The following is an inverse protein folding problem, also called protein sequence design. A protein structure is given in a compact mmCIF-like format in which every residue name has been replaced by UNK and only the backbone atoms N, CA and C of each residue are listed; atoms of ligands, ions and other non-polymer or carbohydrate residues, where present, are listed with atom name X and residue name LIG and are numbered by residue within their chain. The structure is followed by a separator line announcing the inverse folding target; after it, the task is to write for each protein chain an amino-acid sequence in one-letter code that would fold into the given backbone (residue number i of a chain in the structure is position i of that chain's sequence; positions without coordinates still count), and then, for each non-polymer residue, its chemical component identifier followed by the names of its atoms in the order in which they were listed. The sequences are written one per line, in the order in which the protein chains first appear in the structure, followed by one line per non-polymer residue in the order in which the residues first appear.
data_IF_344815314733
#
_entry.id   IF_344815314733
#
_cell.length_a   1.000
_cell.length_b   1.000
_cell.length_c   1.000
_cell.angle_alpha   90.00
_cell.angle_beta   90.00
_cell.angle_gamma   90.00
#
_symmetry.space_group_name_H-M   'P 1'
#
loop_
_entity.id
_entity.type
_entity.pdbx_description
1 polymer ?
#
# COMPACT_ATOMS: atom_id res chain seq x y z
N UNK A 1 26.80 12.83 -19.18
CA UNK A 1 24.98 12.29 -19.72
C UNK A 1 25.69 10.97 -19.52
N UNK A 2 25.17 10.16 -19.14
CA UNK A 2 25.18 8.37 -19.56
C UNK A 2 25.68 7.57 -17.81
N UNK A 3 24.56 7.61 -17.46
CA UNK A 3 24.65 6.51 -15.85
C UNK A 3 22.79 6.40 -15.18
N UNK A 4 21.98 6.05 -16.47
CA UNK A 4 20.99 5.61 -15.74
C UNK A 4 20.31 4.26 -16.43
N UNK A 5 20.58 4.22 -17.01
CA UNK A 5 20.19 2.43 -17.80
C UNK A 5 20.76 1.05 -17.09
N UNK A 6 21.46 1.66 -16.70
CA UNK A 6 22.89 0.27 -15.53
C UNK A 6 21.83 0.23 -14.42
N UNK A 7 21.41 0.76 -13.65
CA UNK A 7 20.14 0.85 -12.22
C UNK A 7 19.25 0.45 -12.49
N UNK A 8 18.28 0.55 -13.43
CA UNK A 8 16.80 0.33 -13.33
C UNK A 8 17.08 -1.21 -13.36
N UNK A 9 18.24 -1.57 -14.16
CA UNK A 9 18.50 -3.65 -14.34
C UNK A 9 18.91 -3.94 -13.26
N UNK A 10 19.47 -3.58 -12.75
CA UNK A 10 19.57 -4.14 -11.31
C UNK A 10 18.92 -4.48 -10.12
N UNK A 11 18.16 -3.27 -10.22
CA UNK A 11 16.45 -3.19 -9.23
C UNK A 11 16.08 -4.50 -9.77
N UNK A 12 15.93 -4.21 -11.14
CA UNK A 12 14.64 -5.97 -11.57
C UNK A 12 14.96 -6.68 -10.89
N UNK A 13 16.72 -7.15 -10.99
CA UNK A 13 17.08 -8.68 -10.81
C UNK A 13 17.05 -8.88 -9.35
N UNK A 14 17.30 -7.61 -8.53
CA UNK A 14 17.16 -7.71 -6.77
C UNK A 14 15.77 -8.30 -6.75
N UNK A 15 14.49 -7.52 -7.38
CA UNK A 15 13.26 -8.16 -7.20
C UNK A 15 13.05 -9.55 -7.69
N UNK A 16 13.31 -10.05 -8.65
CA UNK A 16 13.43 -11.49 -9.39
C UNK A 16 14.46 -12.50 -8.10
N UNK A 17 15.22 -12.23 -7.48
CA UNK A 17 15.91 -12.88 -6.51
C UNK A 17 14.89 -12.48 -5.09
N UNK A 18 14.36 -11.75 -4.92
CA UNK A 18 13.70 -11.65 -3.75
C UNK A 18 12.18 -12.50 -4.20
N UNK A 19 11.38 -12.57 -5.36
CA UNK A 19 10.77 -13.61 -5.48
C UNK A 19 11.15 -14.86 -5.44
N UNK A 20 11.92 -15.16 -6.02
CA UNK A 20 12.92 -16.53 -6.04
C UNK A 20 13.08 -16.88 -4.48
N UNK A 21 13.58 -16.10 -3.58
CA UNK A 21 13.54 -16.25 -1.94
C UNK A 21 12.27 -16.50 -1.90
N UNK A 22 11.26 -16.02 -2.00
CA UNK A 22 9.53 -16.41 -1.20
C UNK A 22 8.97 -17.09 -1.97
N UNK A 23 9.71 -17.71 -3.09
CA UNK A 23 9.16 -19.15 -3.60
C UNK A 23 9.48 -20.49 -3.26
N UNK A 24 11.02 -20.09 -3.17
CA UNK A 24 11.82 -21.30 -2.07
C UNK A 24 11.70 -21.55 -0.29
N UNK A 25 10.80 -20.45 -0.24
CA UNK A 25 10.91 -20.67 1.28
C UNK A 25 11.85 -20.01 2.28
N UNK A 26 12.97 -19.05 1.65
CA UNK A 26 13.97 -18.33 2.42
C UNK A 26 13.15 -16.87 2.98
N UNK A 27 12.11 -17.13 3.51
CA UNK A 27 11.41 -15.86 3.98
C UNK A 27 11.99 -14.24 4.34
N UNK A 28 12.93 -15.10 5.53
CA UNK A 28 13.94 -13.99 6.27
C UNK A 28 14.52 -13.04 4.64
N UNK A 29 15.40 -13.72 3.76
CA UNK A 29 15.70 -13.54 2.90
C UNK A 29 15.25 -12.49 1.81
N UNK A 30 13.84 -13.04 1.53
CA UNK A 30 12.78 -12.38 0.56
C UNK A 30 12.61 -10.55 1.55
N UNK A 31 12.16 -10.82 2.63
CA UNK A 31 12.17 -8.97 3.53
C UNK A 31 13.35 -8.69 3.37
N UNK A 32 14.54 -9.13 3.40
CA UNK A 32 15.67 -8.10 3.62
C UNK A 32 16.11 -7.73 2.26
N UNK A 33 15.78 -8.64 1.01
CA UNK A 33 15.87 -8.21 -0.16
C UNK A 33 15.07 -7.36 -0.18
N UNK A 34 13.63 -7.45 -0.19
CA UNK A 34 12.49 -6.59 -0.15
C UNK A 34 12.85 -4.67 0.05
N UNK A 35 12.85 -5.13 1.49
CA UNK A 35 13.38 -3.91 2.24
C UNK A 35 15.32 -2.86 1.58
N UNK A 36 15.86 -3.57 1.30
CA UNK A 36 17.12 -3.24 0.30
C UNK A 36 17.01 -2.76 -1.01
N UNK A 37 15.68 -3.29 -1.66
CA UNK A 37 15.81 -2.78 -2.57
C UNK A 37 14.48 -1.36 -3.22
N UNK A 38 13.74 -1.37 -2.05
CA UNK A 38 12.98 -0.28 -1.83
C UNK A 38 13.91 1.19 -0.87
N UNK A 39 14.94 0.55 0.02
CA UNK A 39 15.66 1.36 0.13
C UNK A 39 16.98 2.08 -1.08
N UNK A 40 17.10 1.41 -1.77
CA UNK A 40 17.95 1.95 -2.81
C UNK A 40 17.15 2.64 -3.79
N UNK A 41 15.69 1.99 -4.13
CA UNK A 41 14.45 3.08 -5.05
C UNK A 41 14.57 3.78 -4.45
N UNK A 42 14.25 4.41 -3.27
CA UNK A 42 14.08 5.76 -2.64
C UNK A 42 15.39 6.61 -2.50
N UNK A 43 16.45 5.83 -2.30
CA UNK A 43 17.83 6.89 -2.36
C UNK A 43 17.80 7.09 -3.50
N UNK A 44 17.55 6.68 -4.92
CA UNK A 44 17.80 7.30 -6.32
C UNK A 44 16.96 8.32 -6.84
N UNK A 45 15.31 7.87 -5.96
CA UNK A 45 14.37 9.07 -6.37
C UNK A 45 14.01 9.88 -5.58
N UNK A 46 15.17 10.68 -4.50
CA UNK A 46 15.08 11.48 -3.50
C UNK A 46 14.91 12.38 -4.33
N UNK A 47 13.59 13.40 -3.71
CA UNK A 47 13.19 14.84 -4.09
C UNK A 47 12.28 14.43 -5.43
N UNK A 48 12.05 13.50 -6.03
CA UNK A 48 11.42 13.55 -7.22
C UNK A 48 9.80 12.65 -6.79
N UNK A 49 8.80 12.94 -7.13
CA UNK A 49 7.38 12.74 -7.58
C UNK A 49 7.82 11.21 -8.20
N UNK A 50 6.80 9.89 -7.98
CA UNK A 50 7.00 8.98 -8.75
C UNK A 50 5.68 8.95 -9.30
N UNK A 51 5.97 9.03 -10.25
CA UNK A 51 4.90 9.00 -11.48
C UNK A 51 5.29 8.30 -13.00
N UNK A 52 6.32 7.25 -12.57
CA UNK A 52 6.63 6.49 -13.59
C UNK A 52 6.13 5.33 -13.77
N UNK A 53 5.68 5.27 -14.39
CA UNK A 53 5.13 3.64 -14.07
C UNK A 53 6.05 2.28 -13.71
N UNK A 54 7.30 2.05 -14.53
CA UNK A 54 8.25 1.28 -14.03
C UNK A 54 8.96 1.34 -12.49
N UNK A 55 8.84 2.58 -12.02
CA UNK A 55 8.97 2.55 -10.83
C UNK A 55 7.87 2.20 -9.81
N UNK A 56 6.42 2.41 -9.95
CA UNK A 56 5.28 2.02 -9.65
C UNK A 56 5.32 0.66 -9.22
N UNK A 57 5.51 -0.02 -10.46
CA UNK A 57 5.28 -1.68 -10.63
C UNK A 57 6.35 -2.06 -9.89
N UNK A 58 7.66 -2.00 -9.53
CA UNK A 58 8.61 -1.60 -8.88
C UNK A 58 8.75 -2.21 -7.48
N UNK A 59 7.67 -0.79 -7.03
CA UNK A 59 7.41 -0.61 -5.75
C UNK A 59 6.12 -1.43 -5.54
N UNK A 60 5.15 -1.68 -6.48
CA UNK A 60 4.20 -2.67 -6.19
C UNK A 60 5.02 -4.23 -5.77
N UNK A 61 5.68 -4.72 -6.55
CA UNK A 61 6.26 -6.51 -6.80
C UNK A 61 7.03 -6.48 -5.54
N UNK A 62 7.88 -4.92 -4.99
CA UNK A 62 8.31 -5.16 -3.35
C UNK A 62 8.14 -5.49 -2.10
N UNK A 63 6.28 -4.71 -2.42
CA UNK A 63 5.32 -4.27 -1.34
C UNK A 63 4.90 -5.99 -1.23
N UNK A 64 4.64 -6.64 -2.39
CA UNK A 64 3.82 -7.74 -2.30
C UNK A 64 4.32 -8.80 -1.70
N UNK A 65 5.97 -8.77 -2.19
CA UNK A 65 7.14 -10.00 -1.71
C UNK A 65 7.32 -9.70 -0.05
N UNK A 66 7.14 -8.28 -0.03
CA UNK A 66 7.28 -8.42 1.50
C UNK A 66 5.95 -8.61 2.19
N UNK A 67 5.36 -8.59 1.82
CA UNK A 67 3.98 -8.55 2.52
C UNK A 67 3.59 -10.38 2.47
N UNK A 68 3.99 -10.96 1.27
CA UNK A 68 3.77 -12.32 1.71
C UNK A 68 4.92 -13.47 2.67
N UNK A 69 5.94 -12.69 2.32
CA UNK A 69 7.39 -12.98 3.25
C UNK A 69 6.85 -13.02 4.80
N UNK A 70 6.14 -11.93 5.24
CA UNK A 70 5.92 -11.45 6.84
C UNK A 70 4.64 -12.45 6.75
N UNK A 71 3.93 -12.79 5.96
CA UNK A 71 2.71 -13.59 6.02
C UNK A 71 3.45 -15.43 6.94
N UNK A 72 4.18 -15.42 5.95
CA UNK A 72 4.78 -17.12 6.09
C UNK A 72 5.72 -17.29 7.34
N UNK A 73 6.41 -15.69 7.48
CA UNK A 73 6.91 -15.61 9.30
C UNK A 73 6.28 -15.27 10.34
N UNK A 74 4.87 -15.37 9.80
CA UNK A 74 3.54 -15.45 10.97
C UNK A 74 3.61 -14.03 11.62
N UNK A 75 4.59 -12.81 11.23
CA UNK A 75 4.84 -11.61 11.26
C UNK A 75 3.88 -10.55 10.97
N UNK A 76 2.37 -10.83 10.74
CA UNK A 76 1.82 -9.88 10.22
C UNK A 76 1.17 -9.04 10.68
N UNK A 77 1.49 -9.16 12.33
CA UNK A 77 1.47 -7.73 13.17
C UNK A 77 2.03 -6.40 13.06
N UNK A 78 3.55 -6.94 11.83
CA UNK A 78 4.89 -6.19 11.64
C UNK A 78 4.08 -5.51 10.66
N UNK A 79 3.23 -6.03 9.86
CA UNK A 79 3.27 -6.06 8.67
C UNK A 79 3.08 -4.41 7.56
N UNK A 80 1.97 -3.70 8.53
CA UNK A 80 1.44 -2.49 8.23
C UNK A 80 2.60 -1.44 8.74
N UNK A 81 3.22 -1.33 9.97
CA UNK A 81 4.54 -1.46 10.51
C UNK A 81 5.86 -1.08 9.49
N UNK A 82 5.70 -2.02 8.78
CA UNK A 82 6.86 -1.81 7.26
C UNK A 82 6.56 -1.43 6.31
N UNK A 83 5.22 -1.51 6.21
CA UNK A 83 5.11 -1.28 4.69
C UNK A 83 4.83 0.62 5.35
N UNK A 84 4.09 1.24 6.34
CA UNK A 84 4.59 2.69 6.52
C UNK A 84 5.73 2.78 6.74
N UNK A 85 6.69 2.13 6.68
CA UNK A 85 8.37 2.46 7.26
C UNK A 85 8.60 2.76 5.64
N UNK A 86 8.40 1.55 4.83
CA UNK A 86 8.83 1.52 3.67
C UNK A 86 8.16 2.66 2.45
N UNK A 87 7.29 2.68 2.69
CA UNK A 87 6.31 3.76 2.04
C UNK A 87 5.93 5.16 2.27
N UNK A 88 6.38 5.41 3.61
CA UNK A 88 6.18 6.95 4.29
C UNK A 88 5.04 7.38 4.72
N UNK A 89 3.75 6.33 4.41
CA UNK A 89 2.77 6.44 4.90
C UNK A 89 2.12 5.87 4.57
N UNK A 90 0.46 5.54 5.48
CA UNK A 90 -0.03 3.97 5.06
C UNK A 90 -0.66 4.26 3.71
N UNK A 91 -1.27 5.65 3.67
CA UNK A 91 -2.08 6.05 2.31
C UNK A 91 -1.14 6.25 1.20
N UNK A 92 0.02 6.18 0.81
CA UNK A 92 1.21 6.03 -0.10
C UNK A 92 1.12 4.64 -0.46
N UNK A 93 0.88 3.38 0.58
CA UNK A 93 0.66 2.51 0.30
C UNK A 93 0.28 2.01 -1.13
N UNK A 94 0.26 1.35 -2.40
CA UNK A 94 -0.20 0.68 -3.34
C UNK A 94 -1.07 0.04 -3.03
N UNK A 95 -2.58 0.39 -3.48
CA UNK A 95 -3.90 -0.22 -3.38
C UNK A 95 -4.28 -1.93 -3.24
N UNK A 96 -3.21 -2.48 -4.57
CA UNK A 96 -2.96 -3.75 -4.47
C UNK A 96 -2.36 -4.80 -3.30
N UNK A 97 -1.29 -3.91 -2.78
CA UNK A 97 -0.24 -4.02 -1.75
C UNK A 97 -0.85 -4.26 -0.56
N UNK A 98 -1.62 -2.68 -0.26
CA UNK A 98 -2.77 -2.40 0.95
C UNK A 98 -3.97 -3.35 1.35
N UNK A 99 -4.21 -3.89 0.45
CA UNK A 99 -5.55 -4.86 0.36
C UNK A 99 -4.71 -6.25 0.66
N UNK A 100 -3.74 -6.84 -0.24
CA UNK A 100 -3.25 -7.72 0.13
C UNK A 100 -2.97 -7.98 1.50
N UNK A 101 -2.08 -6.80 2.16
CA UNK A 101 -2.02 -7.36 3.58
C UNK A 101 -2.77 -6.47 4.23
N UNK A 102 -3.80 -5.74 4.08
CA UNK A 102 -5.05 -6.10 4.58
C UNK A 102 -5.89 -7.82 5.09
N UNK A 103 -6.09 -8.21 3.49
CA UNK A 103 -6.51 -9.59 3.85
C UNK A 103 -5.97 -10.32 4.58
N UNK A 104 -4.71 -10.50 4.66
CA UNK A 104 -3.80 -11.48 5.40
C UNK A 104 -3.65 -11.14 7.00
N UNK A 105 -3.95 -9.44 7.38
CA UNK A 105 -4.33 -9.57 9.05
C UNK A 105 -5.71 -9.99 9.19
N UNK A 106 -6.44 -9.73 8.23
CA UNK A 106 -7.99 -10.12 8.31
C UNK A 106 -8.08 -11.87 8.78
N UNK A 107 -7.62 -12.47 7.88
CA UNK A 107 -7.31 -14.17 7.88
C UNK A 107 -6.96 -14.44 9.11
N UNK A 108 -5.88 -14.00 9.81
CA UNK A 108 -5.04 -14.23 11.07
C UNK A 108 -5.90 -13.32 12.10
N UNK A 109 -6.99 -12.68 12.51
CA UNK A 109 -8.10 -13.02 12.99
C UNK A 109 -7.73 -11.09 13.70
N UNK A 110 -6.55 -10.89 13.27
CA UNK A 110 -6.19 -9.31 14.06
C UNK A 110 -7.44 -7.91 13.38
N UNK A 111 -7.97 -8.27 13.53
CA UNK A 111 -9.48 -7.28 12.76
C UNK A 111 -9.21 -6.27 13.49
N UNK A 112 -9.15 -6.08 14.98
CA UNK A 112 -9.23 -4.56 15.60
C UNK A 112 -8.10 -3.88 15.60
N UNK A 113 -6.85 -4.17 14.80
CA UNK A 113 -6.07 -3.46 13.96
C UNK A 113 -6.39 -2.94 12.51
N UNK A 114 -6.96 -3.28 11.91
CA UNK A 114 -7.78 -2.80 10.48
C UNK A 114 -8.40 -1.41 10.69
N UNK A 115 -9.41 -1.05 11.67
CA UNK A 115 -10.12 -0.19 11.46
C UNK A 115 -9.37 1.23 11.48
N UNK A 116 -8.39 1.06 12.36
CA UNK A 116 -7.81 2.48 12.50
C UNK A 116 -6.84 2.86 10.97
N UNK A 117 -6.26 1.70 10.32
CA UNK A 117 -5.56 1.67 9.59
C UNK A 117 -6.36 1.78 8.62
N UNK A 118 -7.48 1.47 7.77
CA UNK A 118 -8.03 1.15 7.01
C UNK A 118 -8.73 3.07 6.77
N UNK A 119 -8.78 3.71 8.21
CA UNK A 119 -9.45 5.21 8.18
C UNK A 119 -8.54 5.69 8.82
N UNK A 120 -7.33 5.86 8.59
CA UNK A 120 -6.16 6.58 7.84
C UNK A 120 -5.79 6.31 6.84
N UNK A 121 -6.13 5.55 6.50
CA UNK A 121 -5.44 5.47 4.76
C UNK A 121 -6.54 6.39 3.71
N UNK A 122 -8.00 5.71 4.22
CA UNK A 122 -8.97 6.91 3.50
C UNK A 122 -9.23 8.00 4.11
N UNK A 123 -9.02 8.12 4.91
CA UNK A 123 -9.17 9.62 5.61
C UNK A 123 -8.09 11.08 4.55
N UNK A 124 -6.61 10.56 4.06
CA UNK A 124 -5.75 11.23 3.54
C UNK A 124 -6.26 11.61 2.04
N UNK A 125 -7.34 10.45 1.36
CA UNK A 125 -7.44 11.12 0.11
C UNK A 125 -8.70 11.83 -0.48
N UNK A 126 -8.64 12.76 -1.34
CA UNK A 126 -9.71 13.62 -1.30
C UNK A 126 -10.02 13.73 -3.10
N UNK A 127 -11.65 13.70 -3.57
CA UNK A 127 -12.15 13.48 -4.56
C UNK A 127 -11.54 14.96 -5.36
N UNK A 128 -11.54 14.60 -6.30
CA UNK A 128 -11.40 16.56 -7.38
C UNK A 128 -11.84 16.21 -8.45
N UNK A 129 -12.34 17.58 -8.80
CA UNK A 129 -13.29 18.13 -10.30
C UNK A 129 -12.50 17.05 -11.56
N UNK A 130 -11.42 16.72 -11.28
CA UNK A 130 -10.57 15.95 -12.69
C UNK A 130 -10.98 14.27 -12.09
N UNK A 131 -11.91 14.18 -11.54
CA UNK A 131 -12.72 12.65 -11.51
C UNK A 131 -11.56 11.51 -10.87
N UNK A 132 -10.44 12.37 -10.22
CA UNK A 132 -9.51 11.35 -9.72
C UNK A 132 -8.98 11.65 -7.98
N UNK A 133 -9.00 10.97 -7.22
CA UNK A 133 -8.93 11.08 -5.89
C UNK A 133 -7.05 11.78 -5.92
N UNK A 134 -6.82 12.59 -5.02
CA UNK A 134 -5.74 13.26 -5.10
C UNK A 134 -4.93 12.75 -3.53
N UNK A 135 -3.92 12.40 -3.44
CA UNK A 135 -3.19 12.78 -2.09
C UNK A 135 -3.09 13.84 -1.33
N UNK A 136 -3.64 14.00 -0.11
CA UNK A 136 -3.62 15.18 0.81
C UNK A 136 -2.07 15.42 0.85
N UNK A 137 -1.69 16.57 0.66
CA UNK A 137 0.17 16.78 0.25
C UNK A 137 0.61 17.57 1.44
N UNK A 138 -0.23 18.11 1.88
CA UNK A 138 0.11 19.75 3.11
C UNK A 138 0.11 18.89 4.34
N UNK A 139 -0.11 17.53 4.47
CA UNK A 139 -0.14 16.56 5.77
C UNK A 139 0.84 15.86 5.82
N UNK A 140 1.44 15.64 4.57
CA UNK A 140 2.60 14.72 4.51
C UNK A 140 3.18 14.49 3.56
N UNK A 141 4.65 15.66 3.93
CA UNK A 141 5.90 15.28 3.38
C UNK A 141 6.16 14.47 4.02
N UNK A 142 6.32 13.00 3.01
CA UNK A 142 6.69 12.08 3.63
C UNK A 142 8.33 12.43 4.36
N UNK A 143 7.83 11.35 5.63
CA UNK A 143 9.17 11.56 6.21
C UNK A 143 10.16 11.12 6.37
N UNK A 144 10.44 9.87 4.82
CA UNK A 144 11.35 9.53 4.26
C UNK A 144 11.55 10.21 2.72
N UNK A 145 10.91 10.95 1.92
CA UNK A 145 11.05 11.38 1.06
C UNK A 145 10.65 11.58 0.11
N UNK A 146 10.03 10.47 0.06
CA UNK A 146 9.58 9.97 -1.55
C UNK A 146 8.22 9.73 -1.83
N UNK A 147 7.52 10.31 -2.18
CA UNK A 147 6.03 10.18 -3.03
C UNK A 147 5.73 9.28 -3.83
N UNK A 148 5.50 7.97 -3.23
CA UNK A 148 4.85 6.88 -4.64
C UNK A 148 3.48 7.05 -5.01
N UNK A 149 2.82 7.70 -4.88
CA UNK A 149 1.81 7.99 -5.53
C UNK A 149 0.75 9.19 -4.87
N UNK A 150 0.89 9.79 -5.85
CA UNK A 150 -0.10 11.21 -5.17
C UNK A 150 -1.55 11.52 -6.04
N UNK A 151 -1.61 10.84 -6.97
CA UNK A 151 -2.99 10.13 -7.40
C UNK A 151 -3.43 8.99 -7.28
N UNK A 152 -5.10 8.68 -7.53
CA UNK A 152 -5.55 7.54 -7.49
C UNK A 152 -6.90 6.89 -8.29
N UNK A 153 -7.31 6.64 -8.92
CA UNK A 153 -8.17 6.07 -9.42
C UNK A 153 -9.56 6.23 -8.68
N UNK A 154 -10.69 6.36 -9.67
CA UNK A 154 -11.68 6.80 -9.00
C UNK A 154 -12.18 5.03 -8.32
N UNK A 155 -12.11 3.86 -9.30
CA UNK A 155 -11.99 2.72 -8.91
C UNK A 155 -11.37 1.89 -7.98
N UNK A 156 -9.95 2.37 -8.14
CA UNK A 156 -9.15 2.09 -6.63
C UNK A 156 -9.63 2.33 -5.64
N UNK A 157 -9.81 3.54 -5.26
CA UNK A 157 -10.40 4.10 -3.69
C UNK A 157 -11.43 3.59 -3.54
N UNK A 158 -12.80 3.15 -4.65
CA UNK A 158 -13.61 2.19 -4.19
C UNK A 158 -13.28 1.03 -4.04
N UNK A 159 -12.88 0.71 -4.98
CA UNK A 159 -12.10 -0.97 -4.07
C UNK A 159 -11.50 -1.08 -2.85
N UNK A 160 -10.79 -0.13 -2.22
CA UNK A 160 -10.53 0.19 -0.84
C UNK A 160 -11.86 0.52 0.32
N UNK A 161 -13.11 1.23 -0.25
CA UNK A 161 -14.14 1.62 0.45
C UNK A 161 -15.06 0.19 0.67
N UNK A 162 -15.16 -0.31 -0.39
CA UNK A 162 -15.87 -1.96 -0.51
C UNK A 162 -15.08 -2.87 0.72
N UNK A 163 -13.79 -3.00 0.09
CA UNK A 163 -12.96 -3.65 1.05
C UNK A 163 -13.23 -3.66 2.33
N UNK A 164 -13.23 -2.26 2.89
CA UNK A 164 -13.49 -1.81 4.11
C UNK A 164 -15.07 -1.94 4.63
N UNK A 165 -15.67 -1.67 3.82
CA UNK A 165 -17.22 -1.29 4.64
C UNK A 165 -17.95 -2.70 4.48
N UNK A 166 -18.08 -3.54 2.95
CA UNK A 166 -18.51 -4.42 3.24
C UNK A 166 -18.14 -5.62 3.82
N UNK A 167 -16.54 -6.36 3.44
CA UNK A 167 -15.53 -7.51 3.56
C UNK A 167 -15.68 -6.92 5.37
N UNK A 168 -14.87 -6.10 5.69
CA UNK A 168 -14.08 -5.79 6.82
C UNK A 168 -15.09 -5.91 7.75
N UNK A 169 -15.96 -4.46 8.08
CA UNK A 169 -16.94 -3.82 8.85
C UNK A 169 -18.28 -5.09 8.97
N UNK A 170 -18.75 -5.11 7.96
CA UNK A 170 -20.14 -6.00 7.80
C UNK A 170 -19.76 -7.02 8.03
N UNK A 171 -19.23 -7.65 7.01
CA UNK A 171 -18.87 -9.38 7.10
C UNK A 171 -17.89 -9.86 8.58
N UNK A 172 -16.69 -9.31 8.83
CA UNK A 172 -15.47 -9.58 9.34
C UNK A 172 -15.78 -9.52 10.91
N UNK A 173 -15.89 -7.78 10.86
CA UNK A 173 -16.39 -7.26 12.30
C UNK A 173 -18.21 -7.60 12.49
N UNK A 174 -18.89 -8.04 12.39
CA UNK A 174 -20.24 -7.98 12.01
C UNK A 174 -20.83 -6.76 12.72
N UNK A 175 -20.33 -5.91 12.44
CA UNK A 175 -20.50 -4.21 12.51
C UNK A 175 -20.93 -3.43 11.58
N UNK A 176 -22.50 -4.05 10.88
CA UNK A 176 -23.08 -3.33 9.39
C UNK A 176 -23.61 -2.04 9.81
N UNK A 177 -23.91 -1.55 11.38
CA UNK A 177 -24.41 0.04 11.19
C UNK A 177 -23.03 1.12 11.17
N UNK A 178 -21.72 0.36 11.31
CA UNK A 178 -20.61 1.21 11.59
C UNK A 178 -20.13 1.20 10.04
N UNK A 179 -20.97 0.53 9.06
CA UNK A 179 -20.48 0.42 7.67
C UNK A 179 -21.33 1.70 7.43
N UNK A 180 -22.36 1.49 7.61
CA UNK A 180 -23.32 2.64 7.13
C UNK A 180 -22.84 4.23 7.45
N UNK A 181 -22.52 3.94 8.72
CA UNK A 181 -22.52 5.41 9.26
C UNK A 181 -21.20 5.72 8.69
N UNK A 182 -19.79 5.23 8.02
CA UNK A 182 -19.19 5.77 7.90
C UNK A 182 -19.21 6.14 6.48
N UNK A 183 -20.28 5.03 5.52
CA UNK A 183 -20.32 5.70 4.54
C UNK A 183 -21.20 7.08 3.75
N UNK A 184 -22.22 6.90 5.22
CA UNK A 184 -23.03 8.23 5.15
C UNK A 184 -21.65 9.82 5.66
N UNK A 185 -20.88 9.28 6.00
CA UNK A 185 -19.75 10.81 6.73
C UNK A 185 -19.01 10.65 5.29
N UNK A 186 -18.47 9.64 5.00
CA UNK A 186 -17.47 9.72 3.51
C UNK A 186 -17.74 10.78 2.63
N UNK A 187 -17.03 11.56 2.51
CA UNK A 187 -17.23 12.45 1.14
C UNK A 187 -17.21 11.63 0.13
N UNK A 188 -18.32 10.49 -0.34
CA UNK A 188 -18.32 9.79 -1.70
C UNK A 188 -19.36 10.90 -2.41
N UNK A 189 -18.82 10.49 -4.11
CA UNK A 189 -19.57 10.89 -4.82
C UNK A 189 -20.80 10.31 -4.87
N UNK A 190 -22.11 11.25 -5.30
CA UNK A 190 -23.70 10.54 -4.80
C UNK A 190 -23.82 9.53 -5.78
N UNK A 191 -23.26 9.22 -6.86
CA UNK A 191 -23.37 7.99 -7.86
C UNK A 191 -22.91 6.44 -7.53
N UNK A 192 -21.36 6.86 -6.27
CA UNK A 192 -21.40 5.76 -5.68
C UNK A 192 -21.35 5.28 -4.36
N UNK A 193 -22.57 5.76 -3.84
CA UNK A 193 -23.20 6.09 -2.70
C UNK A 193 -24.51 4.97 -2.51
N UNK A 194 -25.24 4.28 -3.70
CA UNK A 194 -26.23 3.48 -4.38
C UNK A 194 -25.49 2.26 -4.14
#
# INVERSE_FOLDING_TARGET
MGTSAGEGTDLWKQIDDAECYLVSGSFDQAVLTALSVSDQIRAANRERVCEDDELLEMLELVGIVLVQALKELRRTTEMFVQLKAMYGSVASIPVKVFLTGATMLMAEGSGPDLRPIFEDFLAKWRYTDDQVYVLNGEQERSSNGLIVTSTMATEEYLEVVEFYTVTFLSIASGEPENAISWVEKAELIEQDRQ
#
